data_IF_898831741079
#
_entry.id   IF_898831741079
#
_cell.length_a   1.000
_cell.length_b   1.000
_cell.length_c   1.000
_cell.angle_alpha   90.00
_cell.angle_beta   90.00
_cell.angle_gamma   90.00
#
_symmetry.space_group_name_H-M   'P 1'
#
loop_
_entity.id
_entity.type
_entity.pdbx_description
1 polymer ?
#
# COMPACT_ATOMS: atom_id res chain seq x y z
N UNK A 1 -13.59 -8.61 -11.68
CA UNK A 1 -14.03 -8.49 -10.09
C UNK A 1 -13.29 -8.22 -9.08
N UNK A 2 -14.21 -7.40 -7.97
CA UNK A 2 -13.38 -7.11 -6.56
C UNK A 2 -13.54 -7.80 -5.61
N UNK A 3 -12.65 -8.51 -5.60
CA UNK A 3 -12.40 -9.95 -4.78
C UNK A 3 -13.19 -9.74 -3.16
N UNK A 4 -12.79 -8.43 -2.65
CA UNK A 4 -13.53 -8.45 -1.45
C UNK A 4 -14.83 -8.01 -1.58
N UNK A 5 -15.35 -7.49 -2.53
CA UNK A 5 -16.42 -7.06 -2.72
C UNK A 5 -17.83 -7.79 -1.41
N UNK A 6 -18.71 -6.59 -0.91
CA UNK A 6 -19.63 -6.96 -0.02
C UNK A 6 -19.02 -7.95 1.00
N UNK A 7 -17.88 -8.10 1.86
CA UNK A 7 -17.15 -8.59 2.86
C UNK A 7 -17.50 -8.44 4.04
N UNK A 8 -18.05 -9.23 4.93
CA UNK A 8 -18.68 -9.23 6.30
C UNK A 8 -17.22 -8.59 7.50
N UNK A 9 -16.45 -9.09 7.10
CA UNK A 9 -14.94 -8.93 7.73
C UNK A 9 -14.77 -7.37 8.19
N UNK A 10 -14.79 -7.30 9.45
CA UNK A 10 -14.08 -6.36 9.94
C UNK A 10 -12.72 -5.42 9.49
N UNK A 11 -12.67 -4.01 9.67
CA UNK A 11 -11.60 -3.57 9.74
C UNK A 11 -10.58 -3.94 10.86
N UNK A 12 -11.15 -3.93 11.81
CA UNK A 12 -10.13 -4.76 13.39
C UNK A 12 -9.62 -5.57 12.52
N UNK A 13 -10.67 -6.97 12.13
CA UNK A 13 -10.27 -8.30 12.11
C UNK A 13 -9.20 -8.65 11.02
N UNK A 14 -9.59 -7.46 10.00
CA UNK A 14 -8.74 -7.49 8.67
C UNK A 14 -7.06 -6.90 9.28
N UNK A 15 -7.15 -6.03 10.01
CA UNK A 15 -5.77 -5.39 10.44
C UNK A 15 -4.95 -6.26 11.44
N UNK A 16 -5.78 -7.38 12.43
CA UNK A 16 -5.39 -8.34 12.80
C UNK A 16 -4.53 -9.39 12.08
N UNK A 17 -5.31 -9.64 11.23
CA UNK A 17 -4.87 -10.69 10.01
C UNK A 17 -3.60 -10.26 9.00
N UNK A 18 -4.06 -9.15 9.02
CA UNK A 18 -2.45 -8.43 8.45
C UNK A 18 -1.37 -8.71 9.44
N UNK A 19 -1.22 -8.65 10.92
CA UNK A 19 -0.22 -8.61 11.77
C UNK A 19 -0.01 -10.19 11.84
N UNK A 20 -1.00 -10.91 11.84
CA UNK A 20 -0.75 -12.53 12.20
C UNK A 20 0.01 -12.69 10.77
N UNK A 21 -0.10 -12.49 9.79
CA UNK A 21 0.58 -13.23 8.41
C UNK A 21 2.34 -12.44 8.24
N UNK A 22 2.28 -11.28 8.72
CA UNK A 22 3.16 -10.53 8.86
C UNK A 22 4.69 -11.25 9.99
N UNK A 23 3.99 -11.63 11.21
CA UNK A 23 4.70 -11.76 12.29
C UNK A 23 5.01 -13.67 11.83
N UNK A 24 4.05 -14.77 11.04
CA UNK A 24 4.78 -15.55 10.84
C UNK A 24 5.53 -15.49 9.55
N UNK A 25 5.60 -14.42 8.62
CA UNK A 25 6.70 -14.59 7.55
C UNK A 25 7.70 -13.98 8.29
N UNK A 26 7.63 -14.10 9.72
CA UNK A 26 9.43 -13.02 9.80
C UNK A 26 9.47 -11.78 9.86
N UNK A 27 8.23 -11.12 9.88
CA UNK A 27 8.84 -9.62 10.21
C UNK A 27 8.90 -8.85 11.76
N UNK A 28 9.86 -8.38 11.91
CA UNK A 28 10.49 -7.62 13.21
C UNK A 28 10.11 -6.73 13.67
N UNK A 29 9.36 -6.10 12.54
CA UNK A 29 8.31 -4.88 13.12
C UNK A 29 7.17 -4.55 12.66
N UNK A 30 5.99 -4.46 13.20
CA UNK A 30 4.59 -4.13 12.34
C UNK A 30 3.87 -3.27 12.83
N UNK A 31 3.63 -2.52 11.56
CA UNK A 31 2.58 -1.16 12.53
C UNK A 31 0.99 -1.10 11.10
N UNK A 32 -0.07 -0.92 11.50
CA UNK A 32 -0.96 -0.46 10.74
C UNK A 32 -1.70 0.81 11.44
N UNK A 33 -2.35 1.73 10.27
CA UNK A 33 -2.49 2.63 10.53
C UNK A 33 -3.50 3.56 9.50
N UNK A 34 -4.22 4.57 10.05
CA UNK A 34 -4.90 5.55 8.62
C UNK A 34 -4.42 6.68 9.28
N UNK A 35 -4.67 7.38 7.89
CA UNK A 35 -4.47 8.57 7.78
C UNK A 35 -5.61 9.52 6.76
N UNK A 36 -7.13 9.98 8.60
CA UNK A 36 -7.80 10.34 7.53
C UNK A 36 -8.05 11.87 6.43
N UNK A 37 -7.00 12.33 6.86
CA UNK A 37 -6.59 13.54 6.45
C UNK A 37 -6.33 13.19 4.63
N UNK A 38 -5.09 12.28 4.56
CA UNK A 38 -4.52 12.19 3.14
C UNK A 38 -5.59 11.39 2.58
N UNK A 39 -6.56 10.62 3.32
CA UNK A 39 -7.49 9.67 2.65
C UNK A 39 -6.57 7.86 2.53
N UNK A 40 -5.50 7.28 3.59
CA UNK A 40 -4.86 6.55 2.74
C UNK A 40 -5.33 5.89 4.28
N UNK A 41 -4.94 4.44 4.24
CA UNK A 41 -4.51 3.49 4.73
C UNK A 41 -2.75 2.93 4.49
N UNK A 42 -2.27 2.44 5.86
CA UNK A 42 -0.61 1.90 5.58
C UNK A 42 -0.56 1.22 6.34
N UNK A 43 -0.07 -0.04 6.30
CA UNK A 43 0.94 -1.25 6.67
C UNK A 43 2.51 -1.29 6.66
N UNK A 44 2.77 -0.60 7.32
CA UNK A 44 4.35 -0.62 7.72
C UNK A 44 4.92 -1.82 8.36
N UNK A 45 6.16 -2.49 7.82
CA UNK A 45 6.82 -3.59 8.49
C UNK A 45 8.30 -3.78 8.28
N UNK A 46 8.93 -4.47 8.98
CA UNK A 46 10.46 -4.83 8.96
C UNK A 46 10.27 -5.98 8.18
N UNK A 47 11.06 -6.46 6.88
CA UNK A 47 11.26 -7.94 6.77
C UNK A 47 12.82 -7.95 6.12
N UNK A 48 13.27 -9.20 6.13
CA UNK A 48 14.87 -9.24 5.75
C UNK A 48 15.59 -7.87 5.86
N UNK A 49 15.62 -7.33 6.77
CA UNK A 49 16.59 -6.13 6.84
C UNK A 49 16.18 -5.08 5.93
N UNK A 50 14.99 -5.08 5.42
CA UNK A 50 14.43 -3.91 4.77
C UNK A 50 12.75 -3.08 5.44
N UNK A 51 12.73 -2.03 5.38
CA UNK A 51 11.57 -1.59 5.99
C UNK A 51 10.80 -1.37 4.95
N UNK A 52 9.50 -1.61 4.76
CA UNK A 52 8.42 -1.52 4.06
C UNK A 52 7.50 -0.78 4.09
N UNK A 53 6.76 -0.11 3.38
CA UNK A 53 6.00 0.58 3.66
C UNK A 53 4.37 0.62 2.80
N UNK A 54 3.76 -0.10 2.91
CA UNK A 54 2.41 -0.29 1.42
C UNK A 54 1.36 0.91 2.12
N UNK A 55 0.92 1.04 1.12
CA UNK A 55 -0.11 2.42 1.28
C UNK A 55 -1.45 1.49 0.21
N UNK A 56 -2.87 2.34 0.91
CA UNK A 56 -4.04 1.77 -0.39
C UNK A 56 -4.74 3.13 0.07
N UNK A 57 -5.11 3.77 -0.77
CA UNK A 57 -6.50 4.53 -0.87
C UNK A 57 -7.43 4.17 -0.26
N UNK A 58 -7.98 4.92 1.09
CA UNK A 58 -9.27 4.75 1.61
C UNK A 58 -10.37 5.75 0.99
N UNK A 59 -11.70 5.36 0.98
CA UNK A 59 -12.84 5.78 0.41
C UNK A 59 -13.06 7.09 1.34
N UNK A 60 -13.85 8.33 0.61
CA UNK A 60 -13.54 9.48 1.50
C UNK A 60 -15.42 9.32 1.85
N UNK A 61 -15.40 10.03 3.14
CA UNK A 61 -17.04 9.73 3.31
C UNK A 61 -18.02 10.67 2.61
N UNK A 62 -17.62 11.86 1.86
CA UNK A 62 -18.12 12.67 0.59
C UNK A 62 -18.67 11.51 -0.42
N UNK A 63 -17.92 10.75 -0.53
CA UNK A 63 -18.19 9.67 -2.34
C UNK A 63 -19.40 9.07 -2.16
N UNK A 64 -20.26 8.82 -0.92
CA UNK A 64 -21.41 8.18 -0.48
C UNK A 64 -22.59 9.25 -0.42
N UNK A 65 -22.25 10.21 -0.58
CA UNK A 65 -23.79 11.37 -0.69
C UNK A 65 -24.66 10.64 -1.31
N UNK A 66 -24.26 10.41 -3.10
CA UNK A 66 -25.48 9.98 -3.50
C UNK A 66 -25.58 9.01 -4.05
N UNK A 67 -26.78 7.87 -4.05
CA UNK A 67 -26.90 7.10 -4.62
C UNK A 67 -26.49 6.70 -6.33
N UNK A 68 -26.24 5.31 -6.33
CA UNK A 68 -26.08 5.15 -7.95
C UNK A 68 -26.78 5.05 -8.78
N UNK A 69 -26.37 5.71 -10.31
CA UNK A 69 -27.81 6.65 -10.69
C UNK A 69 -28.59 5.31 -11.16
N UNK A 70 -28.51 3.92 -11.12
CA UNK A 70 -29.44 3.35 -12.03
C UNK A 70 -31.07 2.84 -11.10
N UNK A 71 -31.21 3.40 -10.27
CA UNK A 71 -32.59 3.38 -8.88
C UNK A 71 -33.00 5.17 -9.35
N UNK A 72 -33.16 5.01 -10.42
CA UNK A 72 -34.05 7.06 -10.84
C UNK A 72 -34.55 7.44 -10.39
N UNK A 73 -35.38 6.83 -9.34
CA UNK A 73 -36.97 7.36 -8.31
C UNK A 73 -36.93 7.59 -6.49
N UNK A 74 -35.35 7.32 -6.31
CA UNK A 74 -35.78 7.34 -4.99
C UNK A 74 -34.99 8.18 -3.82
N UNK A 75 -35.00 9.02 -3.11
CA UNK A 75 -34.30 10.16 -2.56
C UNK A 75 -33.08 9.95 -2.26
N UNK A 76 -31.92 10.80 -1.96
CA UNK A 76 -30.55 10.92 -1.20
C UNK A 76 -30.48 9.61 -0.29
N UNK A 77 -29.40 9.23 0.03
CA UNK A 77 -29.37 7.75 1.06
C UNK A 77 -29.44 8.99 2.53
N UNK A 78 -30.13 8.76 3.27
CA UNK A 78 -30.37 9.42 4.56
C UNK A 78 -28.73 9.09 5.48
N UNK A 79 -28.03 9.77 6.51
CA UNK A 79 -26.92 9.59 6.71
C UNK A 79 -26.58 8.18 7.41
N UNK A 80 -27.60 7.45 7.82
CA UNK A 80 -26.84 6.26 8.61
C UNK A 80 -26.67 4.93 7.19
N UNK A 81 -27.33 5.19 5.89
CA UNK A 81 -26.96 4.46 4.95
C UNK A 81 -25.54 5.06 3.95
N UNK A 82 -25.35 6.42 4.18
CA UNK A 82 -23.98 6.47 3.56
C UNK A 82 -22.75 6.23 4.74
N UNK A 83 -22.80 6.42 6.26
CA UNK A 83 -21.65 5.53 6.89
C UNK A 83 -21.56 4.13 6.69
N UNK A 84 -22.88 3.58 7.05
CA UNK A 84 -22.69 1.95 6.43
C UNK A 84 -22.58 1.71 5.27
N UNK A 85 -22.53 2.47 4.03
CA UNK A 85 -21.84 1.94 2.48
C UNK A 85 -20.37 2.14 2.73
N UNK A 86 -19.96 3.83 3.48
CA UNK A 86 -18.54 4.05 3.50
C UNK A 86 -18.08 2.96 4.10
N UNK A 87 -18.20 2.96 5.75
CA UNK A 87 -17.62 1.71 6.69
C UNK A 87 -17.63 -0.03 5.65
N UNK A 88 -18.73 -0.35 4.98
CA UNK A 88 -18.79 -1.37 3.79
C UNK A 88 -17.28 -1.11 3.14
N UNK A 89 -17.20 -0.04 2.28
CA UNK A 89 -16.04 0.37 1.16
C UNK A 89 -14.67 0.39 2.25
N UNK A 90 -14.41 0.83 3.23
CA UNK A 90 -13.60 0.97 4.21
C UNK A 90 -13.11 -1.03 4.29
N UNK A 91 -14.35 -2.05 4.87
CA UNK A 91 -13.90 -3.04 4.97
C UNK A 91 -13.20 -3.46 3.69
N UNK A 92 -13.55 -3.53 2.54
CA UNK A 92 -13.38 -3.88 1.37
C UNK A 92 -12.15 -3.89 0.82
N UNK A 93 -11.17 -1.96 0.73
CA UNK A 93 -10.09 -1.57 1.18
C UNK A 93 -9.22 -2.36 1.90
N UNK A 94 -9.34 -2.62 3.38
CA UNK A 94 -8.54 -3.57 4.25
C UNK A 94 -8.76 -5.01 4.12
N UNK A 95 -9.89 -5.78 3.68
CA UNK A 95 -9.64 -6.59 2.92
C UNK A 95 -9.09 -7.28 1.57
N UNK A 96 -8.76 -6.11 0.50
CA UNK A 96 -7.67 -6.45 -0.55
C UNK A 96 -5.90 -5.84 -0.15
N UNK A 97 -6.04 -5.55 1.11
CA UNK A 97 -4.68 -4.98 1.83
C UNK A 97 -4.53 -6.48 2.34
N UNK A 98 -4.83 -7.37 2.88
CA UNK A 98 -4.93 -8.27 3.23
C UNK A 98 -4.76 -9.53 2.09
N UNK A 99 -5.29 -9.40 1.12
CA UNK A 99 -5.12 -10.52 0.09
C UNK A 99 -3.96 -9.97 -1.10
N UNK A 100 -3.64 -8.88 -0.91
CA UNK A 100 -2.08 -8.04 -1.85
C UNK A 100 -0.70 -9.04 -1.24
N UNK A 101 -1.28 -8.60 0.25
CA UNK A 101 0.16 -8.92 1.34
C UNK A 101 0.07 -10.66 1.31
N UNK A 102 -0.99 -11.07 1.37
CA UNK A 102 -0.98 -12.80 1.35
C UNK A 102 -0.36 -13.23 0.23
N UNK A 103 -1.50 -12.39 -0.73
CA UNK A 103 -0.06 -13.09 -2.52
C UNK A 103 1.29 -13.20 -2.80
N UNK A 104 1.56 -11.88 -1.94
CA UNK A 104 3.41 -11.57 -1.89
C UNK A 104 3.48 -12.32 -1.18
N UNK A 105 3.50 -12.90 -0.02
CA UNK A 105 4.16 -13.63 0.48
C UNK A 105 3.77 -14.97 -0.04
N UNK A 106 2.95 -15.67 -0.21
CA UNK A 106 2.66 -17.07 -0.83
C UNK A 106 3.76 -17.30 -1.83
N UNK A 107 3.76 -16.11 -3.13
CA UNK A 107 4.87 -16.72 -3.73
C UNK A 107 6.61 -16.04 -2.95
N UNK A 108 6.45 -15.88 -2.23
CA UNK A 108 7.71 -15.95 -1.98
C UNK A 108 8.02 -17.14 -1.09
N UNK A 109 6.98 -17.84 -0.48
CA UNK A 109 7.20 -19.74 0.12
C UNK A 109 6.96 -20.42 -0.74
N UNK A 110 6.50 -20.11 -1.92
CA UNK A 110 6.83 -20.76 -3.01
C UNK A 110 7.74 -20.86 -3.93
N UNK A 111 8.81 -20.06 -3.75
CA UNK A 111 9.97 -19.83 -4.53
C UNK A 111 10.02 -19.42 -5.91
N UNK A 112 8.69 -18.43 -6.11
CA UNK A 112 8.43 -18.35 -7.51
C UNK A 112 9.14 -16.56 -7.53
N UNK A 113 9.33 -15.36 -6.34
CA UNK A 113 9.75 -14.51 -6.09
C UNK A 113 11.03 -14.59 -4.81
N UNK A 114 11.26 -13.01 -4.62
CA UNK A 114 11.82 -12.60 -3.35
C UNK A 114 11.45 -11.61 -2.59
N UNK A 115 11.49 -11.62 -1.16
CA UNK A 115 11.40 -10.38 -0.66
C UNK A 115 11.65 -9.19 -0.92
N UNK A 116 12.93 -8.93 -1.53
CA UNK A 116 13.22 -7.75 -2.41
C UNK A 116 12.47 -7.44 -3.86
N UNK A 117 12.41 -8.44 -4.66
CA UNK A 117 11.47 -8.36 -5.42
C UNK A 117 9.76 -8.30 -5.10
N UNK A 118 9.32 -8.32 -4.33
CA UNK A 118 7.69 -8.49 -4.04
C UNK A 118 7.60 -7.28 -3.44
N UNK A 119 8.40 -6.59 -2.46
CA UNK A 119 8.30 -5.34 -1.89
C UNK A 119 9.07 -4.85 -2.17
N UNK A 120 10.16 -4.42 -3.34
CA UNK A 120 10.98 -3.00 -3.73
C UNK A 120 10.31 -2.02 -3.53
N UNK A 121 9.25 -1.26 -4.53
CA UNK A 121 8.63 -0.68 -4.88
C UNK A 121 8.17 0.26 -3.89
N UNK A 122 7.97 -0.48 -2.56
CA UNK A 122 7.43 -0.31 -1.22
C UNK A 122 8.50 -0.16 -0.33
N UNK A 123 9.96 0.12 -0.70
CA UNK A 123 11.05 -0.36 0.25
C UNK A 123 11.18 1.46 0.59
N UNK A 124 11.03 1.38 2.32
CA UNK A 124 11.69 3.14 2.75
C UNK A 124 13.37 3.48 2.60
N UNK A 125 13.09 4.55 1.96
CA UNK A 125 14.46 5.51 1.88
C UNK A 125 14.70 5.71 2.79
N UNK A 126 15.91 6.41 3.32
CA UNK A 126 16.61 7.47 4.18
C UNK A 126 15.50 9.22 4.06
N UNK A 127 15.28 9.54 3.06
CA UNK A 127 14.58 10.44 2.72
C UNK A 127 13.36 10.51 3.15
N UNK A 128 12.75 9.16 3.48
CA UNK A 128 10.97 9.03 3.41
C UNK A 128 10.23 8.54 2.32
N UNK A 129 10.82 8.65 1.49
CA UNK A 129 10.34 8.08 -0.05
C UNK A 129 10.45 6.74 0.09
N UNK A 130 9.22 6.11 -0.91
CA UNK A 130 9.25 4.23 -1.10
C UNK A 130 10.79 5.05 -2.09
N UNK A 131 11.43 3.60 -2.72
CA UNK A 131 12.00 3.07 -4.46
C UNK A 131 11.07 3.64 -5.64
N UNK A 132 9.77 3.82 -5.44
CA UNK A 132 8.85 3.58 -6.10
C UNK A 132 8.82 4.90 -6.73
N UNK A 133 8.57 5.88 -5.46
CA UNK A 133 8.16 7.02 -5.48
C UNK A 133 9.83 7.73 -5.87
N UNK A 134 10.77 7.37 -5.41
CA UNK A 134 12.21 7.89 -5.95
C UNK A 134 12.35 7.63 -7.45
N UNK A 135 11.80 7.04 -8.13
CA UNK A 135 12.32 6.16 -9.84
C UNK A 135 11.46 6.82 -10.70
N UNK A 136 10.11 7.19 -10.03
CA UNK A 136 8.95 7.38 -11.04
C UNK A 136 9.23 8.92 -11.98
N UNK A 137 9.50 9.54 -11.53
CA UNK A 137 9.45 10.41 -12.63
C UNK A 137 10.96 10.15 -13.43
N UNK A 138 12.16 9.27 -12.88
CA UNK A 138 13.88 8.75 -13.59
C UNK A 138 13.29 8.11 -14.25
N UNK A 139 12.11 7.01 -14.54
CA UNK A 139 11.54 6.17 -15.48
C UNK A 139 10.87 6.85 -16.63
N UNK A 140 10.00 7.56 -16.62
CA UNK A 140 9.58 8.32 -17.39
C UNK A 140 10.64 9.36 -18.23
N UNK A 141 11.45 9.95 -18.11
CA UNK A 141 12.22 10.53 -18.57
C UNK A 141 13.33 9.84 -19.54
N UNK A 142 13.82 8.62 -18.60
CA UNK A 142 14.25 7.13 -19.33
C UNK A 142 13.80 6.94 -20.92
N UNK A 143 12.60 6.94 -20.47
CA UNK A 143 11.60 6.15 -21.68
C UNK A 143 11.61 7.67 -22.81
N UNK A 144 11.45 8.87 -22.19
CA UNK A 144 11.36 9.97 -22.92
C UNK A 144 12.89 10.09 -23.84
N UNK A 145 13.55 9.78 -23.47
CA UNK A 145 15.48 10.37 -23.66
C UNK A 145 15.85 9.50 -24.25
N UNK A 146 15.72 8.05 -23.94
CA UNK A 146 16.59 6.81 -23.99
C UNK A 146 17.73 7.03 -22.91
N UNK A 147 17.96 7.68 -22.67
CA UNK A 147 19.22 8.09 -21.66
C UNK A 147 18.76 7.01 -20.22
N UNK A 148 19.88 6.88 -19.74
CA UNK A 148 20.02 5.78 -18.31
C UNK A 148 19.77 6.89 -17.35
N UNK A 149 19.28 6.16 -16.45
CA UNK A 149 18.61 7.38 -14.92
C UNK A 149 19.89 6.95 -13.86
N UNK A 150 20.44 7.89 -13.24
CA UNK A 150 21.67 7.37 -12.51
C UNK A 150 21.28 6.77 -11.26
N UNK A 151 21.32 5.65 -11.17
CA UNK A 151 20.72 5.38 -9.65
C UNK A 151 21.22 5.11 -8.60
N UNK A 152 22.23 5.97 -8.66
CA UNK A 152 23.14 6.55 -7.49
C UNK A 152 23.27 8.09 -7.56
N UNK A 153 23.25 8.74 -6.64
CA UNK A 153 24.02 9.90 -6.93
C UNK A 153 25.39 10.53 -7.22
N UNK A 154 25.96 11.06 -7.70
CA UNK A 154 27.71 11.27 -7.85
C UNK A 154 28.63 10.71 -6.70
N UNK A 155 29.15 9.88 -6.83
CA UNK A 155 29.81 8.95 -6.18
C UNK A 155 30.18 9.94 -5.05
N UNK A 156 30.17 9.97 -4.20
CA UNK A 156 31.11 11.00 -3.06
C UNK A 156 32.46 10.30 -3.13
N UNK A 157 33.44 11.33 -3.96
CA UNK A 157 34.89 10.84 -3.79
C UNK A 157 35.01 11.67 -2.41
N UNK A 158 35.58 10.75 -1.37
CA UNK A 158 36.00 11.26 0.12
C UNK A 158 37.71 11.44 -0.72
N UNK A 159 38.28 12.49 -0.47
CA UNK A 159 39.43 12.81 -1.16
C UNK A 159 40.23 12.13 -0.39
N UNK A 160 40.55 10.78 -1.09
CA UNK A 160 42.26 10.40 0.00
C UNK A 160 42.99 11.52 0.30
N UNK A 161 42.70 11.63 1.70
CA UNK A 161 44.09 12.43 2.11
C UNK A 161 45.38 11.22 2.01
N UNK A 162 46.24 11.28 0.78
CA UNK A 162 47.57 11.00 0.99
C UNK A 162 48.91 11.92 2.05
N UNK A 163 49.54 10.93 2.07
CA UNK A 163 50.26 10.88 3.30
C UNK A 163 50.97 12.35 2.96
#
# INVERSE_FOLDING_TARGET
MTYAKGTSVSVEKSRAELDRILMRAGAAQRVTGSDDDAGLAYVGFTLSSRQVRLRIPMPKRGDFAKRPANRSWRAAWGPEQQAAAWEQACRERWRVFVLLVKAKLEAIELNLSTVEREFLADVQLLDGRSVHEFLQDGIAEMYRTGKPLPLLGPAVHEPTEEP
#
